data_IF_778987556964
#
_entry.id   IF_778987556964
#
_cell.length_a   1.000
_cell.length_b   1.000
_cell.length_c   1.000
_cell.angle_alpha   90.00
_cell.angle_beta   90.00
_cell.angle_gamma   90.00
#
_symmetry.space_group_name_H-M   'P 1'
#
loop_
_entity.id
_entity.type
_entity.pdbx_description
1 polymer ?
#
# COMPACT_ATOMS: atom_id res chain seq x y z
N UNK A 1 4.87 -12.56 9.96
CA UNK A 1 4.97 -11.47 8.92
C UNK A 1 5.81 -10.05 9.68
N UNK A 2 6.30 -9.82 9.28
CA UNK A 2 7.10 -8.25 9.75
C UNK A 2 6.82 -6.98 9.43
N UNK A 3 7.45 -6.30 9.75
CA UNK A 3 6.83 -4.90 9.83
C UNK A 3 8.20 -4.07 9.10
N UNK A 4 7.66 -2.95 8.29
CA UNK A 4 9.22 -2.04 7.46
C UNK A 4 8.50 -0.44 8.08
N UNK A 5 9.78 0.31 8.04
CA UNK A 5 9.28 1.82 8.40
C UNK A 5 9.60 2.20 6.66
N UNK A 6 8.89 3.05 6.17
CA UNK A 6 8.54 3.73 4.34
C UNK A 6 8.69 5.00 4.86
N UNK A 7 9.56 6.19 4.05
CA UNK A 7 9.01 7.21 3.89
C UNK A 7 7.68 7.60 3.17
N UNK A 8 7.01 8.19 3.61
CA UNK A 8 6.06 7.91 2.85
C UNK A 8 5.33 10.01 2.73
N UNK A 9 4.82 10.26 1.49
CA UNK A 9 4.51 11.40 1.13
C UNK A 9 2.91 11.21 0.30
N UNK A 10 1.94 12.20 0.58
CA UNK A 10 0.41 11.76 -0.39
C UNK A 10 0.30 13.15 -1.41
N UNK A 11 -0.26 13.05 -1.93
CA UNK A 11 -0.91 13.99 -3.00
C UNK A 11 -1.88 15.02 -2.39
N UNK A 12 -2.38 14.19 -1.59
CA UNK A 12 -3.61 15.23 -0.28
C UNK A 12 -3.06 15.71 0.61
N UNK A 13 -1.40 15.74 0.92
CA UNK A 13 -0.68 16.31 1.89
C UNK A 13 0.55 16.79 1.29
N UNK A 14 0.65 17.92 0.32
CA UNK A 14 1.54 18.61 -0.19
C UNK A 14 3.13 18.91 0.93
N UNK A 15 4.21 18.58 0.34
CA UNK A 15 5.22 19.37 1.26
C UNK A 15 5.27 18.51 2.26
N UNK A 16 4.74 17.22 2.71
CA UNK A 16 4.87 16.58 3.93
C UNK A 16 5.13 15.23 3.95
N UNK A 17 6.38 14.89 4.33
CA UNK A 17 6.78 13.39 4.51
C UNK A 17 6.81 12.90 6.01
N UNK A 18 6.72 11.67 6.21
CA UNK A 18 7.22 11.05 7.09
C UNK A 18 7.00 9.58 7.55
N UNK A 19 8.00 9.08 8.38
CA UNK A 19 7.65 7.60 8.48
C UNK A 19 6.75 6.91 9.11
N UNK A 20 5.89 5.68 7.93
CA UNK A 20 5.08 5.11 8.39
C UNK A 20 5.52 3.76 8.34
N UNK A 21 5.31 2.67 9.73
CA UNK A 21 5.55 1.72 9.85
C UNK A 21 3.99 1.20 9.32
N UNK A 22 4.42 0.04 8.08
CA UNK A 22 3.52 -1.00 6.95
C UNK A 22 4.10 -2.30 7.70
N UNK A 23 3.11 -3.15 7.21
CA UNK A 23 3.40 -4.91 6.71
C UNK A 23 4.31 -4.78 5.84
N UNK A 24 5.40 -5.66 5.97
CA UNK A 24 6.51 -5.70 5.02
C UNK A 24 5.62 -6.53 3.72
N UNK A 25 4.84 -7.22 3.78
CA UNK A 25 4.08 -8.00 2.90
C UNK A 25 2.43 -8.16 2.76
N UNK A 26 1.82 -7.87 2.11
CA UNK A 26 0.28 -7.82 1.99
C UNK A 26 -0.45 -9.11 0.69
N UNK A 27 -1.05 -9.57 1.23
CA UNK A 27 -2.19 -10.33 -0.02
C UNK A 27 -3.62 -9.66 0.26
N UNK A 28 -3.79 -9.33 -0.98
CA UNK A 28 -4.75 -8.47 -1.21
C UNK A 28 -6.04 -9.16 -2.47
N UNK A 29 -7.53 -8.90 -2.19
CA UNK A 29 -8.23 -9.38 -3.26
C UNK A 29 -9.31 -8.31 -3.54
N UNK A 30 -9.62 -7.94 -4.75
CA UNK A 30 -10.49 -7.13 -5.14
C UNK A 30 -11.12 -7.59 -7.02
N UNK A 31 -11.42 -6.60 -7.67
CA UNK A 31 -12.01 -6.60 -8.92
C UNK A 31 -11.16 -6.13 -9.59
N UNK A 32 -10.88 -6.64 -10.93
CA UNK A 32 -10.10 -5.54 -11.72
C UNK A 32 -11.22 -4.44 -12.88
N UNK A 33 -10.58 -4.12 -13.46
CA UNK A 33 -11.51 -3.12 -14.49
C UNK A 33 -12.66 -3.32 -15.07
N UNK A 34 -13.11 -5.46 -15.57
CA UNK A 34 -14.06 -5.54 -16.03
C UNK A 34 -14.67 -6.54 -14.97
N UNK A 35 -14.42 -6.12 -13.82
CA UNK A 35 -15.05 -6.83 -12.39
C UNK A 35 -14.93 -8.32 -12.09
N UNK A 36 -13.68 -8.83 -12.99
CA UNK A 36 -13.57 -10.01 -12.53
C UNK A 36 -12.35 -10.03 -11.35
N UNK A 37 -12.63 -11.21 -10.50
CA UNK A 37 -11.69 -11.35 -9.45
C UNK A 37 -10.33 -11.76 -9.71
N UNK A 38 -9.38 -10.48 -8.75
CA UNK A 38 -8.26 -10.82 -8.99
C UNK A 38 -7.54 -11.13 -7.31
N UNK A 39 -6.36 -11.76 -7.58
CA UNK A 39 -6.05 -11.90 -5.86
C UNK A 39 -4.52 -11.67 -6.43
N UNK A 40 -3.87 -10.22 -5.19
CA UNK A 40 -2.40 -9.79 -5.10
C UNK A 40 -1.41 -9.99 -4.40
N UNK A 41 0.09 -10.23 -4.83
CA UNK A 41 0.42 -10.36 -3.72
C UNK A 41 1.69 -9.24 -3.42
N UNK A 42 2.39 -8.65 -2.59
CA UNK A 42 3.01 -7.50 -3.11
C UNK A 42 4.00 -7.49 -1.53
N UNK A 43 5.02 -6.83 -1.59
CA UNK A 43 6.18 -6.37 -1.08
C UNK A 43 6.93 -5.06 -1.26
N UNK A 44 7.34 -5.54 -0.20
CA UNK A 44 8.41 -3.93 -0.26
C UNK A 44 7.44 -2.67 -0.91
N UNK A 45 7.91 -1.63 -1.76
CA UNK A 45 7.19 -0.54 -2.29
C UNK A 45 5.73 -0.33 -2.49
N UNK A 46 5.55 -1.33 -3.12
CA UNK A 46 4.08 -2.15 -3.89
C UNK A 46 3.24 -2.50 -3.03
N UNK A 47 3.59 -2.93 -1.52
CA UNK A 47 3.08 -3.11 -0.48
C UNK A 47 2.56 -2.24 0.37
N UNK A 48 3.91 -1.19 0.35
CA UNK A 48 3.60 0.28 1.15
C UNK A 48 2.72 1.14 0.29
N UNK A 49 2.56 1.76 -1.13
CA UNK A 49 1.50 2.16 -1.53
C UNK A 49 0.37 1.36 -2.03
N UNK A 50 0.03 0.05 -1.67
CA UNK A 50 -1.42 -0.62 -1.76
C UNK A 50 -2.32 -0.27 -0.42
N UNK A 51 -1.07 -0.39 0.80
CA UNK A 51 -1.75 -0.13 2.02
C UNK A 51 -2.13 1.29 2.77
N UNK A 52 -1.27 2.35 1.76
CA UNK A 52 -1.56 3.86 1.67
C UNK A 52 -2.82 4.03 1.14
N UNK A 53 -3.08 3.78 -0.12
CA UNK A 53 -4.41 4.28 -0.76
C UNK A 53 -5.33 2.94 -0.09
N UNK A 54 -5.35 2.29 0.18
CA UNK A 54 -6.35 1.35 1.30
C UNK A 54 -6.85 2.23 2.59
N UNK A 55 -6.15 3.15 2.88
CA UNK A 55 -5.93 4.04 4.33
C UNK A 55 -7.04 5.41 3.48
N UNK A 56 -7.03 5.77 2.04
CA UNK A 56 -7.81 6.50 1.75
C UNK A 56 -9.39 6.40 2.01
#
# INVERSE_FOLDING_TARGET
AGTEESEEGCLSVPGFYEKVTRAESVEVRGLDREGQPITLEANGLLAVCIQHEMDH
#
